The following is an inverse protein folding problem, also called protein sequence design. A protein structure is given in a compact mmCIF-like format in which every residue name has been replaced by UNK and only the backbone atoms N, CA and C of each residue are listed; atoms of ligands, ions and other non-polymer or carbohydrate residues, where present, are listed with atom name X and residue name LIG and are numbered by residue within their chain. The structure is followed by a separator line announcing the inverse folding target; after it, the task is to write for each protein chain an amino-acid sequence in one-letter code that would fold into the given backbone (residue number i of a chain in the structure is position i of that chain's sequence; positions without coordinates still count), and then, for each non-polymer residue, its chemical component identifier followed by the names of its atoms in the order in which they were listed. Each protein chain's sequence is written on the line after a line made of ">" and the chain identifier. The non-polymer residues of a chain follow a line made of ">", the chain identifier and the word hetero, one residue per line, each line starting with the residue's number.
data_IF_860228879565
#
_entry.id   IF_860228879565
#
_cell.length_a   1.000
_cell.length_b   1.000
_cell.length_c   1.000
_cell.angle_alpha   90.00
_cell.angle_beta   90.00
_cell.angle_gamma   90.00
#
_symmetry.space_group_name_H-M   'P 1'
#
loop_
_entity.id
_entity.type
_entity.pdbx_description
1 polymer ?
#
# COMPACT_ATOMS: atom_id res chain seq x y z
N UNK A 1 -35.56 9.00 2.60
CA UNK A 1 -35.20 9.42 4.30
C UNK A 1 -37.13 10.54 4.29
N UNK A 2 -37.18 10.37 6.03
CA UNK A 2 -38.20 10.69 6.67
C UNK A 2 -38.02 12.39 6.78
N UNK A 3 -38.34 13.54 6.19
CA UNK A 3 -38.36 15.10 6.51
C UNK A 3 -39.56 15.69 7.65
N UNK A 4 -40.37 14.91 7.79
CA UNK A 4 -41.47 15.53 8.51
C UNK A 4 -40.87 16.56 9.47
N UNK A 5 -40.01 16.70 10.34
CA UNK A 5 -39.52 17.35 10.92
C UNK A 5 -38.60 17.87 10.77
N UNK A 6 -38.08 17.92 9.39
CA UNK A 6 -36.42 19.12 9.29
C UNK A 6 -36.81 20.83 8.85
N UNK A 7 -36.09 21.37 9.55
CA UNK A 7 -36.12 22.70 9.08
C UNK A 7 -35.52 23.12 7.84
N UNK A 8 -35.09 22.28 7.66
CA UNK A 8 -33.81 22.59 5.93
C UNK A 8 -33.17 21.34 5.51
N UNK A 9 -31.87 22.01 5.06
CA UNK A 9 -31.04 20.85 4.26
C UNK A 9 -29.30 21.88 3.64
N UNK A 10 -28.87 21.52 3.52
CA UNK A 10 -27.54 22.37 3.28
C UNK A 10 -26.80 21.46 1.64
N UNK A 11 -26.60 21.90 0.73
CA UNK A 11 -26.12 21.42 -0.16
C UNK A 11 -24.69 21.74 -0.38
N UNK A 12 -23.91 20.83 -0.92
CA UNK A 12 -22.18 20.60 -0.91
C UNK A 12 -21.85 19.75 -2.28
N UNK A 13 -20.32 20.19 -2.36
CA UNK A 13 -19.95 19.34 -3.52
C UNK A 13 -18.79 18.79 -2.88
N UNK A 14 -19.18 17.21 -3.34
CA UNK A 14 -18.52 16.04 -2.51
C UNK A 14 -18.04 15.40 -3.96
N UNK A 15 -16.74 14.71 -4.35
CA UNK A 15 -16.08 13.83 -4.83
C UNK A 15 -16.42 12.16 -5.03
N UNK A 16 -16.45 11.84 -5.95
CA UNK A 16 -16.85 10.17 -6.20
C UNK A 16 -16.34 10.05 -6.98
N UNK A 17 -15.27 8.22 -6.77
CA UNK A 17 -14.13 8.40 -8.35
C UNK A 17 -15.57 7.25 -8.78
N UNK A 18 -15.49 7.40 -10.03
CA UNK A 18 -16.70 6.82 -11.11
C UNK A 18 -16.12 5.28 -11.35
N UNK A 19 -15.18 4.98 -11.00
CA UNK A 19 -14.34 3.52 -11.33
C UNK A 19 -14.30 2.82 -10.28
N UNK A 20 -14.35 3.07 -8.86
CA UNK A 20 -14.02 2.25 -7.73
C UNK A 20 -12.78 2.96 -6.98
N UNK A 21 -12.51 3.00 -6.13
CA UNK A 21 -11.05 3.18 -4.93
C UNK A 21 -10.19 2.06 -5.76
N UNK A 22 -10.01 0.78 -6.10
CA UNK A 22 -9.56 -0.14 -6.23
C UNK A 22 -8.61 -0.05 -7.75
N UNK A 23 -9.29 0.64 -8.69
CA UNK A 23 -9.17 0.84 -9.72
C UNK A 23 -8.38 2.19 -9.71
N UNK A 24 -8.40 3.62 -9.57
CA UNK A 24 -7.66 4.39 -8.56
C UNK A 24 -6.80 3.83 -8.37
N UNK A 25 -6.59 3.33 -7.22
CA UNK A 25 -4.84 2.44 -6.72
C UNK A 25 -4.29 1.95 -8.38
N UNK A 26 -5.37 1.42 -8.61
CA UNK A 26 -4.24 0.23 -9.34
C UNK A 26 -3.48 1.59 -10.25
N UNK A 27 -3.98 2.46 -10.86
CA UNK A 27 -3.57 3.10 -11.96
C UNK A 27 -2.63 4.06 -11.17
N UNK A 28 -2.14 4.36 -10.07
CA UNK A 28 -0.84 4.34 -9.64
C UNK A 28 0.29 3.52 -9.43
N UNK A 29 -0.38 2.19 -9.63
CA UNK A 29 0.93 1.05 -8.83
C UNK A 29 1.28 0.59 -11.13
N UNK A 30 0.44 0.96 -11.96
CA UNK A 30 0.68 0.91 -13.03
C UNK A 30 1.42 2.17 -14.00
N UNK A 31 1.06 3.06 -12.90
CA UNK A 31 2.27 4.59 -13.59
C UNK A 31 3.82 4.29 -12.89
N UNK A 32 4.00 3.81 -11.94
CA UNK A 32 5.13 3.31 -11.11
C UNK A 32 5.89 2.47 -12.16
N UNK A 33 4.89 1.08 -12.64
CA UNK A 33 5.84 0.30 -13.58
C UNK A 33 6.11 0.87 -14.72
N UNK A 34 5.40 1.76 -15.45
CA UNK A 34 5.82 2.52 -16.93
C UNK A 34 6.91 3.33 -16.73
N UNK A 35 7.31 3.72 -15.58
CA UNK A 35 8.33 4.42 -15.20
C UNK A 35 9.63 3.77 -14.40
N UNK A 36 9.42 2.24 -15.09
CA UNK A 36 10.16 1.46 -14.63
C UNK A 36 10.32 0.74 -13.00
N UNK A 37 9.53 1.16 -12.04
CA UNK A 37 9.24 0.71 -11.02
C UNK A 37 9.17 -0.74 -10.65
N UNK A 38 9.36 -1.52 -10.36
CA UNK A 38 8.53 -3.03 -9.94
C UNK A 38 7.80 -3.40 -8.54
N UNK A 39 6.62 -4.03 -9.18
CA UNK A 39 5.95 -4.58 -8.14
C UNK A 39 5.10 -5.44 -8.03
N UNK A 40 5.06 -6.08 -6.70
CA UNK A 40 4.95 -7.37 -6.34
C UNK A 40 3.97 -7.71 -5.78
N UNK A 41 2.98 -8.40 -6.24
CA UNK A 41 1.66 -8.67 -5.36
C UNK A 41 2.07 -10.19 -5.01
N UNK A 42 1.01 -10.82 -4.00
CA UNK A 42 1.14 -12.02 -2.94
C UNK A 42 3.09 -11.90 -2.43
N UNK A 43 3.49 -11.03 -2.29
CA UNK A 43 4.63 -11.10 -1.77
C UNK A 43 4.44 -10.20 0.12
N UNK A 44 4.72 -11.15 0.70
CA UNK A 44 4.70 -10.84 1.98
C UNK A 44 5.86 -10.60 2.48
N UNK A 45 6.24 -9.39 3.84
CA UNK A 45 7.12 -8.66 3.94
C UNK A 45 7.18 -9.76 5.58
N UNK A 46 8.44 -10.58 5.71
CA UNK A 46 8.28 -10.98 7.46
C UNK A 46 9.34 -9.86 8.40
N UNK A 47 9.63 -8.89 7.56
CA UNK A 47 10.54 -8.07 8.90
C UNK A 47 11.71 -7.37 7.82
N UNK A 48 12.01 -6.12 8.12
CA UNK A 48 13.17 -5.60 7.57
C UNK A 48 14.51 -4.86 9.16
N UNK A 49 15.43 -5.61 9.03
CA UNK A 49 16.83 -5.34 9.44
C UNK A 49 17.88 -4.28 8.78
N UNK A 50 18.04 -3.32 9.08
CA UNK A 50 19.25 -2.47 8.92
C UNK A 50 20.59 -2.67 9.35
N UNK A 51 21.60 -3.03 8.41
CA UNK A 51 22.82 -3.70 8.61
C UNK A 51 23.53 -2.25 8.77
N UNK A 52 24.50 -2.34 10.11
CA UNK A 52 24.61 -0.74 10.59
C UNK A 52 26.21 -0.64 9.71
N UNK A 53 27.11 -1.40 9.78
CA UNK A 53 27.92 -1.09 8.52
C UNK A 53 27.93 -1.08 7.34
N UNK A 54 27.06 -1.40 6.17
CA UNK A 54 26.86 -1.05 4.78
C UNK A 54 25.32 0.19 4.96
N UNK A 55 24.80 -0.21 5.88
CA UNK A 55 24.01 1.33 6.25
C UNK A 55 22.57 0.85 5.36
N UNK A 56 22.72 -0.44 4.36
CA UNK A 56 21.44 -1.09 3.37
C UNK A 56 20.49 -1.84 4.68
N UNK A 57 19.07 -1.84 4.68
CA UNK A 57 18.36 -2.89 4.75
C UNK A 57 17.50 -4.42 3.56
N UNK A 58 17.74 -5.52 4.88
CA UNK A 58 17.64 -6.62 4.50
C UNK A 58 16.34 -6.95 4.59
N UNK A 59 15.46 -7.06 3.90
CA UNK A 59 13.81 -7.37 4.03
C UNK A 59 13.63 -8.89 3.34
N UNK A 60 13.22 -9.31 4.72
CA UNK A 60 12.99 -11.04 4.21
C UNK A 60 11.41 -11.11 4.02
N UNK A 61 11.00 -11.25 2.95
CA UNK A 61 9.91 -11.76 1.82
C UNK A 61 9.49 -13.24 1.83
N UNK A 62 8.09 -13.29 1.70
CA UNK A 62 7.73 -14.98 1.03
C UNK A 62 6.45 -14.39 0.55
N UNK A 63 7.17 -15.30 -1.21
CA UNK A 63 5.76 -15.10 -2.25
C UNK A 63 5.10 -16.33 -1.72
N UNK A 64 3.89 -15.95 -1.30
CA UNK A 64 2.26 -16.98 -0.86
C UNK A 64 2.12 -17.85 -1.71
N UNK A 65 2.36 -17.57 -3.25
CA UNK A 65 1.99 -18.45 -4.62
C UNK A 65 2.85 -20.05 -4.03
N UNK A 66 4.39 -19.87 -4.00
CA UNK A 66 5.02 -20.60 -3.94
C UNK A 66 5.64 -21.35 -2.58
N UNK A 67 5.32 -20.71 -1.52
CA UNK A 67 5.59 -20.59 -0.35
C UNK A 67 7.53 -20.43 -0.13
N UNK A 68 8.17 -19.54 -1.46
CA UNK A 68 9.36 -19.54 -1.31
C UNK A 68 9.71 -18.26 -0.36
N UNK A 69 11.31 -18.30 0.28
CA UNK A 69 11.63 -17.53 1.29
C UNK A 69 12.72 -16.69 0.29
N UNK A 70 12.63 -15.30 0.01
CA UNK A 70 13.66 -14.54 -0.83
C UNK A 70 13.87 -13.16 0.39
N UNK A 71 15.32 -12.51 0.26
CA UNK A 71 15.82 -11.31 0.86
C UNK A 71 16.06 -10.33 -0.36
N UNK A 72 15.69 -9.22 -0.26
CA UNK A 72 15.34 -7.94 -0.68
C UNK A 72 16.49 -6.94 -0.24
N UNK A 73 17.49 -6.86 -0.70
CA UNK A 73 18.56 -5.65 -0.13
C UNK A 73 17.96 -4.06 -0.89
N UNK A 74 17.62 -3.03 0.38
CA UNK A 74 17.41 -1.69 -0.15
C UNK A 74 18.21 -0.64 0.43
N UNK A 75 18.10 0.60 0.30
CA UNK A 75 18.68 1.59 0.94
C UNK A 75 17.64 2.42 1.61
N UNK A 76 16.65 2.39 1.24
CA UNK A 76 15.54 3.23 2.23
C UNK A 76 14.40 2.15 1.83
N UNK A 77 14.00 1.80 3.27
CA UNK A 77 12.47 0.62 3.49
C UNK A 77 11.33 1.86 3.81
N UNK A 78 10.27 2.32 3.33
CA UNK A 78 9.56 2.35 3.77
C UNK A 78 7.94 1.54 4.16
N UNK A 79 7.41 1.75 5.56
CA UNK A 79 6.62 1.80 5.72
C UNK A 79 5.25 2.10 5.44
N UNK A 80 4.74 1.47 4.73
CA UNK A 80 2.53 2.15 4.27
C UNK A 80 2.03 0.57 4.20
N UNK A 81 1.75 0.14 5.65
CA UNK A 81 1.08 -1.41 5.94
C UNK A 81 -0.25 -0.83 6.50
N UNK A 82 -1.08 0.41 6.32
CA UNK A 82 -1.95 1.25 6.54
C UNK A 82 -2.38 0.23 7.65
N UNK A 83 -3.98 0.15 8.27
CA UNK A 83 -3.68 -0.78 9.68
C UNK A 83 -3.01 -1.20 9.97
N UNK A 84 -2.62 -1.83 9.62
CA UNK A 84 -1.05 -3.08 10.32
C UNK A 84 0.40 -2.48 10.24
N UNK A 85 0.80 -1.21 9.93
CA UNK A 85 1.66 -0.32 10.93
C UNK A 85 2.63 -0.98 11.66
N UNK A 86 1.49 -1.18 13.04
CA UNK A 86 2.42 -1.44 14.30
C UNK A 86 2.55 -2.55 14.01
N UNK A 87 2.51 -3.56 13.13
CA UNK A 87 2.59 -5.04 12.95
C UNK A 87 3.61 -5.21 12.13
N UNK A 88 4.48 -4.38 11.35
CA UNK A 88 5.01 -5.03 10.04
C UNK A 88 6.12 -4.37 9.95
N UNK A 89 7.17 -4.20 10.05
CA UNK A 89 9.12 -3.84 9.86
C UNK A 89 9.25 -2.98 11.04
#
# INVERSE_FOLDING_TARGET
>A
MNTDKSIGGIEYSDAYLPENDARFVFQFIRGAMDRGGLALNYVESLGGERDADSGFWGVKVRDQISGDHHEIKAKVLINACGPFVDFQN
#
